data_IF_028096622684
#
_entry.id   IF_028096622684
#
_cell.length_a   1.000
_cell.length_b   1.000
_cell.length_c   1.000
_cell.angle_alpha   90.00
_cell.angle_beta   90.00
_cell.angle_gamma   90.00
#
_symmetry.space_group_name_H-M   'P 1'
#
loop_
_entity.id
_entity.type
_entity.pdbx_description
1 polymer ?
#
# COMPACT_ATOMS: atom_id res chain seq x y z
N UNK A 1 39.87 -13.46 -23.25
CA UNK A 1 38.34 -13.46 -22.92
C UNK A 1 37.66 -14.29 -21.81
N UNK A 2 37.24 -13.58 -20.44
CA UNK A 2 36.82 -14.27 -19.64
C UNK A 2 35.76 -13.55 -19.32
N UNK A 3 34.70 -13.71 -19.98
CA UNK A 3 33.39 -13.09 -19.11
C UNK A 3 32.92 -13.52 -18.11
N UNK A 4 33.19 -12.27 -16.90
CA UNK A 4 32.16 -12.45 -15.85
C UNK A 4 30.97 -12.01 -15.92
N UNK A 5 30.43 -13.25 -15.76
CA UNK A 5 28.77 -13.41 -15.62
C UNK A 5 28.60 -12.46 -14.24
N UNK A 6 28.36 -11.32 -13.91
CA UNK A 6 27.74 -10.78 -13.19
C UNK A 6 26.02 -11.40 -12.69
N UNK A 7 26.40 -12.80 -11.68
CA UNK A 7 25.52 -12.54 -10.95
C UNK A 7 25.09 -11.69 -9.97
N UNK A 8 23.89 -10.46 -10.77
CA UNK A 8 23.29 -10.02 -9.97
C UNK A 8 22.41 -10.56 -8.80
N UNK A 9 22.88 -10.05 -7.75
CA UNK A 9 22.05 -11.18 -6.34
C UNK A 9 20.47 -10.57 -5.74
N UNK A 10 20.23 -11.14 -6.59
CA UNK A 10 18.68 -10.34 -6.62
C UNK A 10 18.17 -11.38 -5.18
N UNK A 11 18.43 -10.70 -4.10
CA UNK A 11 17.92 -11.06 -2.71
C UNK A 11 17.13 -10.86 -2.69
N UNK A 12 16.38 -11.50 -2.68
CA UNK A 12 14.81 -11.22 -2.11
C UNK A 12 14.50 -11.44 -1.09
N UNK A 13 13.79 -10.75 -0.30
CA UNK A 13 13.09 -9.71 1.44
C UNK A 13 12.65 -10.94 1.51
N UNK A 14 12.71 -11.52 3.09
CA UNK A 14 12.24 -12.74 3.79
C UNK A 14 10.64 -12.33 3.70
N UNK A 15 10.08 -13.13 3.41
CA UNK A 15 8.46 -12.92 3.34
C UNK A 15 8.07 -12.70 4.55
N UNK A 16 8.01 -13.18 6.21
CA UNK A 16 7.52 -12.86 7.22
C UNK A 16 8.49 -10.65 7.57
N UNK A 17 9.27 -10.59 7.30
CA UNK A 17 9.48 -9.10 7.38
C UNK A 17 9.03 -8.40 6.49
N UNK A 18 8.42 -8.83 5.03
CA UNK A 18 8.13 -8.13 3.99
C UNK A 18 6.53 -8.44 4.38
N UNK A 19 5.90 -8.80 4.38
CA UNK A 19 4.42 -8.43 5.09
C UNK A 19 4.13 -8.04 6.88
N UNK A 20 5.34 -7.91 7.44
CA UNK A 20 5.39 -7.27 8.74
C UNK A 20 5.34 -5.74 8.41
N UNK A 21 6.04 -5.34 7.13
CA UNK A 21 5.95 -3.84 6.31
C UNK A 21 5.00 -3.26 5.50
N UNK A 22 4.43 -4.37 5.18
CA UNK A 22 3.52 -4.44 3.74
C UNK A 22 2.65 -3.47 4.78
N UNK A 23 1.98 -4.45 5.36
CA UNK A 23 0.32 -4.32 6.22
C UNK A 23 -0.33 -5.26 6.94
N UNK A 24 -0.87 -5.50 7.63
CA UNK A 24 -1.54 -6.38 8.24
C UNK A 24 -2.75 -6.85 7.29
N UNK A 25 -3.42 -6.10 6.69
CA UNK A 25 -4.28 -6.57 5.75
C UNK A 25 -3.98 -6.92 4.31
N UNK A 26 -2.36 -7.05 3.64
CA UNK A 26 -2.24 -7.18 2.30
C UNK A 26 -1.91 -8.83 2.32
N UNK A 27 -2.66 -9.05 0.83
CA UNK A 27 -2.42 -10.64 1.03
C UNK A 27 -1.83 -11.06 -0.44
N UNK A 28 -0.70 -11.51 -0.38
CA UNK A 28 0.38 -12.19 -1.34
C UNK A 28 -0.57 -12.99 -2.02
N UNK A 29 -1.12 -13.21 -3.69
CA UNK A 29 -1.38 -14.25 -4.61
C UNK A 29 -0.06 -15.36 -4.17
N UNK A 30 -0.50 -16.77 -3.93
CA UNK A 30 0.28 -17.83 -3.76
C UNK A 30 0.89 -18.03 -5.21
N UNK A 31 2.03 -18.87 -4.89
CA UNK A 31 2.76 -19.12 -5.99
C UNK A 31 1.63 -20.41 -6.97
N UNK A 32 1.80 -20.71 -8.26
CA UNK A 32 0.95 -21.28 -9.49
C UNK A 32 -0.04 -20.78 -8.83
N UNK A 33 -1.01 -19.78 -8.29
CA UNK A 33 -2.58 -19.62 -8.01
C UNK A 33 -2.65 -18.85 -9.08
N UNK A 34 -4.33 -18.93 -9.60
CA UNK A 34 -5.19 -18.98 -10.30
C UNK A 34 -5.72 -17.32 -9.88
N UNK A 35 -5.42 -16.02 -10.79
CA UNK A 35 -5.98 -14.59 -10.31
C UNK A 35 -5.91 -13.83 -11.94
N UNK A 36 -7.23 -13.31 -11.41
CA UNK A 36 -7.33 -11.93 -12.54
C UNK A 36 -6.76 -10.72 -12.33
N UNK A 37 -5.85 -10.19 -13.30
CA UNK A 37 -4.87 -9.03 -13.06
C UNK A 37 -6.01 -8.15 -14.06
N UNK A 38 -6.56 -6.67 -13.45
CA UNK A 38 -6.93 -5.70 -13.95
C UNK A 38 -6.29 -4.76 -13.95
N UNK A 39 -6.20 -4.12 -15.43
CA UNK A 39 -5.26 -3.02 -15.74
C UNK A 39 -6.05 -1.84 -15.16
N UNK A 40 -7.32 -1.98 -15.25
CA UNK A 40 -7.49 -0.53 -14.32
C UNK A 40 -7.43 -0.05 -13.12
N UNK A 41 -7.09 -0.82 -12.28
CA UNK A 41 -6.92 -0.97 -11.41
C UNK A 41 -4.62 -0.94 -10.85
N UNK A 42 -4.12 -1.69 -11.73
CA UNK A 42 -2.70 -1.36 -12.11
C UNK A 42 -2.50 0.04 -12.68
N UNK A 43 -3.47 1.16 -13.33
CA UNK A 43 -3.26 2.43 -13.78
C UNK A 43 -3.41 2.89 -12.39
N UNK A 44 -4.13 2.76 -11.16
CA UNK A 44 -4.00 3.31 -10.08
C UNK A 44 -3.10 3.31 -9.01
N UNK A 45 -2.46 2.72 -9.59
CA UNK A 45 -0.60 2.14 -9.17
C UNK A 45 0.63 3.43 -10.05
N UNK A 46 -0.04 3.74 -10.75
CA UNK A 46 1.07 4.32 -11.85
C UNK A 46 1.00 6.00 -11.35
N UNK A 47 2.58 6.54 -11.83
CA UNK A 47 2.49 8.08 -11.54
C UNK A 47 1.98 8.36 -12.58
N UNK A 48 0.68 9.38 -12.36
CA UNK A 48 0.38 10.30 -13.59
C UNK A 48 -0.83 9.39 -14.13
N UNK A 49 -1.95 9.68 -15.13
CA UNK A 49 -2.64 9.29 -16.04
C UNK A 49 -2.17 8.35 -16.70
N UNK A 50 -2.67 6.95 -16.99
CA UNK A 50 -2.40 5.81 -17.94
C UNK A 50 -3.43 5.94 -19.02
N UNK A 51 -2.75 6.14 -20.01
CA UNK A 51 -3.34 6.23 -21.37
C UNK A 51 -2.97 5.03 -21.96
N UNK A 52 -4.12 4.20 -21.90
CA UNK A 52 -3.87 2.71 -22.70
C UNK A 52 -3.99 3.02 -24.43
N UNK A 53 -4.52 4.12 -25.00
CA UNK A 53 -4.43 4.11 -26.43
C UNK A 53 -5.58 3.61 -26.51
N UNK A 54 -5.77 2.47 -27.59
CA UNK A 54 -7.25 1.80 -27.99
C UNK A 54 -7.91 1.27 -27.42
N UNK A 55 -8.56 1.41 -26.24
CA UNK A 55 -9.03 0.48 -25.22
C UNK A 55 -9.86 -1.18 -25.49
N UNK A 56 -9.98 -1.17 -26.73
CA UNK A 56 -11.03 -2.68 -27.59
C UNK A 56 -10.06 -3.19 -27.18
N UNK A 57 -8.58 -3.33 -27.65
CA UNK A 57 -7.66 -3.85 -27.44
C UNK A 57 -6.93 -5.20 -26.11
N UNK A 58 -7.62 -4.70 -24.60
CA UNK A 58 -7.03 -4.58 -23.96
C UNK A 58 -8.51 -5.04 -23.31
N UNK A 59 -8.70 -6.24 -22.63
CA UNK A 59 -9.80 -6.73 -21.45
C UNK A 59 -9.43 -6.42 -19.98
N UNK A 60 -10.95 -5.81 -19.83
CA UNK A 60 -10.80 -5.30 -18.26
C UNK A 60 -10.28 -5.75 -17.30
N UNK A 61 -10.39 -7.44 -17.37
CA UNK A 61 -9.47 -8.24 -16.34
C UNK A 61 -9.06 -9.61 -17.31
N UNK A 62 -8.17 -10.47 -17.17
CA UNK A 62 -6.93 -11.40 -17.75
C UNK A 62 -6.63 -12.54 -16.38
N UNK A 63 -7.47 -13.43 -16.78
CA UNK A 63 -6.92 -14.55 -16.21
C UNK A 63 -5.67 -15.01 -16.38
N UNK A 64 -4.80 -15.00 -15.36
CA UNK A 64 -3.70 -15.05 -15.36
C UNK A 64 -3.18 -16.06 -14.24
N UNK A 65 -2.14 -16.62 -14.54
CA UNK A 65 -1.35 -17.66 -13.52
C UNK A 65 -0.09 -16.93 -12.83
N UNK A 66 -0.13 -17.23 -11.78
CA UNK A 66 1.13 -16.81 -11.02
C UNK A 66 2.37 -17.48 -10.85
N UNK A 67 3.57 -17.12 -11.54
CA UNK A 67 5.00 -18.11 -11.59
C UNK A 67 5.83 -17.09 -10.83
N UNK A 68 5.94 -15.93 -10.14
CA UNK A 68 6.52 -15.98 -9.48
C UNK A 68 6.49 -14.82 -8.57
N UNK A 69 6.79 -14.64 -7.48
CA UNK A 69 6.56 -13.55 -6.44
C UNK A 69 7.87 -13.26 -5.84
N UNK A 70 8.46 -12.00 -6.12
CA UNK A 70 9.37 -11.71 -5.36
C UNK A 70 9.71 -10.10 -4.01
N UNK A 71 9.82 -10.78 -3.12
CA UNK A 71 9.65 -9.36 -2.20
C UNK A 71 11.05 -8.71 -2.33
N UNK A 72 10.89 -7.40 -2.09
CA UNK A 72 11.40 -6.37 -2.52
C UNK A 72 11.31 -5.45 -1.35
N UNK A 73 12.72 -4.61 -1.38
CA UNK A 73 12.49 -3.29 -0.61
C UNK A 73 13.17 -2.09 -1.57
N UNK A 74 12.96 -0.46 -1.46
CA UNK A 74 13.08 -0.06 -2.34
C UNK A 74 15.07 0.48 -1.20
N UNK A 75 16.09 1.02 -2.24
CA UNK A 75 17.31 0.72 -1.64
C UNK A 75 17.54 2.27 -0.57
N UNK A 76 16.47 3.39 -0.96
CA UNK A 76 16.89 4.82 -0.32
C UNK A 76 15.98 5.07 0.73
N UNK A 77 14.59 4.33 0.43
CA UNK A 77 13.15 4.73 1.26
C UNK A 77 12.71 3.43 2.74
N UNK A 78 13.30 2.33 2.13
CA UNK A 78 12.93 1.59 2.86
C UNK A 78 11.92 0.60 2.45
N UNK A 79 10.67 1.27 1.55
CA UNK A 79 9.51 1.20 0.96
C UNK A 79 9.92 0.02 0.24
N UNK A 80 8.89 -1.05 0.89
CA UNK A 80 8.65 -2.25 0.60
C UNK A 80 7.77 -2.45 -0.21
N UNK A 81 7.90 -3.71 -1.93
CA UNK A 81 7.32 -3.88 -3.00
C UNK A 81 7.32 -5.20 -3.37
N UNK A 82 6.44 -5.91 -4.58
CA UNK A 82 6.55 -6.74 -4.52
C UNK A 82 6.41 -6.95 -6.06
N UNK A 83 7.38 -7.73 -6.89
CA UNK A 83 7.61 -8.13 -7.95
C UNK A 83 6.54 -9.42 -8.75
N UNK A 84 5.74 -9.26 -9.68
CA UNK A 84 4.26 -10.51 -9.10
C UNK A 84 5.16 -10.68 -10.66
N UNK A 85 5.46 -11.95 -11.55
CA UNK A 85 5.19 -12.54 -12.63
C UNK A 85 3.98 -13.20 -13.29
N UNK A 86 3.26 -13.24 -14.07
CA UNK A 86 2.54 -14.00 -14.58
C UNK A 86 2.23 -14.03 -15.67
N UNK A 87 1.49 -15.38 -16.16
CA UNK A 87 1.11 -15.93 -18.03
C UNK A 87 0.04 -16.04 -18.27
N UNK A 88 -0.50 -15.08 -18.64
CA UNK A 88 -2.02 -15.45 -18.94
C UNK A 88 -2.42 -16.83 -19.51
N UNK A 89 -3.65 -17.54 -19.06
CA UNK A 89 -4.09 -18.40 -19.51
C UNK A 89 -5.17 -18.03 -20.49
N UNK A 90 -5.01 -18.92 -21.68
CA UNK A 90 -5.55 -18.48 -22.91
C UNK A 90 -6.89 -19.73 -22.79
N UNK A 91 -8.02 -19.87 -22.36
CA UNK A 91 -9.34 -20.58 -22.11
C UNK A 91 -9.74 -20.89 -23.62
N UNK A 92 -10.01 -21.63 -24.23
CA UNK A 92 -10.44 -21.98 -25.63
C UNK A 92 -11.80 -22.21 -25.39
N UNK A 93 -12.77 -22.13 -24.36
CA UNK A 93 -13.70 -22.01 -23.88
C UNK A 93 -14.65 -21.18 -23.33
N UNK A 94 -15.84 -20.67 -23.16
CA UNK A 94 -16.25 -20.00 -22.14
C UNK A 94 -16.59 -20.68 -20.79
N UNK A 95 -16.24 -20.31 -19.59
CA UNK A 95 -16.48 -21.04 -18.96
C UNK A 95 -17.87 -21.11 -18.44
N UNK A 96 -18.57 -21.87 -18.75
CA UNK A 96 -19.59 -22.63 -18.31
C UNK A 96 -19.68 -23.41 -18.20
N UNK A 97 -18.34 -24.46 -17.99
CA UNK A 97 -18.18 -25.75 -16.92
C UNK A 97 -17.91 -25.60 -15.72
N UNK A 98 -19.59 -25.41 -14.89
CA UNK A 98 -19.23 -25.85 -13.58
C UNK A 98 -18.15 -26.70 -13.16
N UNK A 99 -17.64 -25.54 -12.28
CA UNK A 99 -16.94 -26.66 -10.89
C UNK A 99 -17.80 -26.45 -9.93
N UNK A 100 -18.46 -27.56 -9.81
CA UNK A 100 -19.68 -28.06 -8.80
C UNK A 100 -18.37 -28.84 -8.01
N UNK A 101 -17.28 -28.84 -8.01
CA UNK A 101 -16.39 -29.28 -7.13
C UNK A 101 -15.32 -29.15 -5.94
N UNK A 102 -15.55 -27.42 -6.37
CA UNK A 102 -14.40 -26.54 -5.30
C UNK A 102 -15.36 -25.43 -4.48
N UNK A 103 -16.97 -25.78 -4.40
CA UNK A 103 -17.92 -25.34 -2.99
C UNK A 103 -17.07 -25.38 -1.48
N UNK A 104 -15.98 -26.45 -1.37
CA UNK A 104 -15.48 -26.97 -0.02
C UNK A 104 -14.03 -25.70 0.30
N UNK A 105 -13.59 -25.15 -0.11
CA UNK A 105 -12.31 -23.96 -0.01
C UNK A 105 -12.28 -23.06 0.65
N UNK A 106 -13.84 -22.76 1.39
CA UNK A 106 -14.10 -21.83 1.86
C UNK A 106 -13.62 -22.12 3.10
N UNK A 107 -12.39 -21.58 3.63
CA UNK A 107 -11.50 -21.13 5.27
C UNK A 107 -10.69 -22.53 5.15
N UNK A 108 -9.63 -22.89 4.58
CA UNK A 108 -8.50 -22.69 4.86
C UNK A 108 -7.98 -21.07 5.11
N UNK A 109 -8.34 -20.41 6.35
CA UNK A 109 -7.96 -19.76 6.92
C UNK A 109 -6.56 -20.18 7.22
N UNK A 110 -5.16 -19.91 6.62
CA UNK A 110 -3.90 -20.74 6.79
C UNK A 110 -3.92 -20.04 8.31
N UNK A 111 -3.98 -20.50 9.20
CA UNK A 111 -3.83 -20.29 10.33
C UNK A 111 -1.80 -19.91 10.52
N UNK A 112 -1.26 -19.51 9.21
CA UNK A 112 0.23 -19.15 9.51
C UNK A 112 0.16 -18.27 10.81
N UNK A 113 0.45 -18.79 12.03
CA UNK A 113 0.63 -17.91 13.10
C UNK A 113 1.37 -16.98 12.96
N UNK A 114 0.54 -16.15 12.98
CA UNK A 114 0.98 -13.95 12.73
C UNK A 114 2.35 -14.18 12.79
N UNK A 115 3.44 -13.83 12.53
CA UNK A 115 5.00 -13.67 12.91
C UNK A 115 4.62 -12.58 13.89
N UNK A 116 5.17 -12.73 15.31
CA UNK A 116 5.00 -11.50 16.12
C UNK A 116 5.73 -10.46 15.84
N UNK A 117 4.92 -9.73 15.18
CA UNK A 117 5.36 -8.34 14.51
C UNK A 117 4.46 -7.04 15.14
N UNK A 118 4.79 -5.87 15.24
CA UNK A 118 4.06 -5.00 16.06
C UNK A 118 4.75 -3.94 15.45
N UNK A 119 3.93 -2.76 14.83
CA UNK A 119 3.94 -1.40 14.18
C UNK A 119 3.62 -0.27 15.32
N UNK A 120 4.51 0.89 15.57
CA UNK A 120 4.19 1.70 16.36
C UNK A 120 4.59 3.36 14.86
N UNK A 121 3.31 4.39 14.89
CA UNK A 121 3.69 5.26 14.25
C UNK A 121 4.69 6.21 15.19
N UNK A 122 5.62 6.92 14.37
CA UNK A 122 6.28 7.89 15.38
C UNK A 122 5.48 8.64 15.96
N UNK A 123 5.81 9.01 17.33
CA UNK A 123 5.66 11.07 17.35
C UNK A 123 6.60 11.19 17.49
N UNK A 124 6.42 13.05 16.79
CA UNK A 124 7.16 13.89 17.36
C UNK A 124 8.44 13.31 18.46
N UNK A 125 8.64 12.92 19.78
CA UNK A 125 9.34 13.13 20.56
C UNK A 125 10.40 11.64 19.90
N UNK A 126 9.67 10.98 19.35
CA UNK A 126 10.43 9.58 18.95
C UNK A 126 11.33 9.98 17.64
N UNK A 127 10.65 10.87 16.79
CA UNK A 127 11.91 10.97 15.57
C UNK A 127 12.68 12.91 15.82
N UNK A 128 12.39 13.36 16.93
CA UNK A 128 13.51 14.04 17.38
C UNK A 128 14.76 13.94 17.14
N UNK A 129 15.78 14.93 17.13
CA UNK A 129 17.19 14.68 17.46
C UNK A 129 17.51 15.09 18.76
N UNK A 130 17.84 14.00 19.65
CA UNK A 130 17.65 13.90 20.87
C UNK A 130 16.71 13.07 21.89
N UNK A 131 16.07 12.73 21.56
CA UNK A 131 14.92 11.75 21.98
C UNK A 131 15.25 10.44 22.14
N UNK A 132 14.82 9.37 22.73
CA UNK A 132 14.74 8.33 22.69
C UNK A 132 13.06 7.89 22.30
N UNK A 133 13.32 6.36 21.97
CA UNK A 133 11.69 5.66 20.70
C UNK A 133 11.21 5.28 22.07
N UNK A 134 9.94 5.73 22.74
CA UNK A 134 9.49 5.13 23.75
C UNK A 134 8.64 3.46 23.02
N UNK A 135 9.54 2.75 23.70
CA UNK A 135 8.69 1.20 23.53
C UNK A 135 7.46 1.07 23.96
N UNK A 136 6.69 0.69 23.34
CA UNK A 136 5.40 -0.42 23.94
C UNK A 136 5.74 -1.38 24.79
N UNK A 137 4.62 -1.55 25.66
CA UNK A 137 5.13 -2.66 26.74
C UNK A 137 5.06 -4.21 26.41
N UNK A 138 3.86 -4.13 24.88
CA UNK A 138 3.60 -5.35 24.20
C UNK A 138 4.86 -6.18 23.35
N UNK A 139 5.58 -4.70 22.61
CA UNK A 139 6.56 -5.15 21.78
C UNK A 139 8.07 -5.49 22.76
N UNK A 140 8.26 -4.92 24.20
CA UNK A 140 9.12 -5.37 25.25
C UNK A 140 9.07 -6.76 25.61
N UNK A 141 8.07 -6.89 26.12
CA UNK A 141 7.98 -8.24 26.65
C UNK A 141 7.56 -9.73 25.64
N UNK A 142 7.45 -9.58 24.23
CA UNK A 142 7.11 -10.18 23.31
C UNK A 142 8.36 -10.53 22.40
N UNK A 143 8.88 -9.46 21.80
CA UNK A 143 9.85 -9.45 20.68
C UNK A 143 10.90 -9.16 21.28
N UNK A 144 11.33 -8.14 21.73
CA UNK A 144 12.37 -8.26 22.38
C UNK A 144 12.89 -9.06 23.09
N UNK A 145 14.51 -9.85 23.09
CA UNK A 145 14.89 -10.60 24.08
C UNK A 145 14.58 -10.24 25.27
N UNK A 146 14.12 -11.03 26.63
CA UNK A 146 13.73 -10.77 27.90
C UNK A 146 14.83 -9.86 28.39
N UNK A 147 14.31 -8.80 29.14
CA UNK A 147 15.09 -8.10 30.04
C UNK A 147 14.86 -8.78 31.36
N UNK A 148 16.36 -8.39 32.22
CA UNK A 148 16.91 -8.15 33.63
C UNK A 148 15.91 -7.35 34.40
N UNK A 149 14.81 -7.62 34.89
CA UNK A 149 14.27 -6.77 35.76
C UNK A 149 15.49 -6.90 37.17
N UNK A 150 16.17 -7.37 37.78
CA UNK A 150 16.49 -7.64 38.90
C UNK A 150 18.13 -6.44 38.88
N UNK A 151 18.36 -6.22 37.75
CA UNK A 151 19.65 -5.10 37.62
C UNK A 151 18.91 -3.48 37.90
N UNK A 152 19.57 -2.44 38.22
CA UNK A 152 18.89 -1.44 38.74
C UNK A 152 19.75 0.12 37.96
N UNK A 153 19.63 0.71 36.78
CA UNK A 153 18.50 0.18 35.63
C UNK A 153 18.47 -1.02 34.66
N UNK A 154 17.32 -1.38 34.77
CA UNK A 154 17.02 -2.63 33.78
C UNK A 154 17.75 -2.25 32.19
N UNK A 155 18.49 -3.11 32.09
CA UNK A 155 19.54 -2.02 30.60
C UNK A 155 19.57 -3.93 29.49
N UNK A 156 19.92 -3.67 28.42
CA UNK A 156 20.10 -4.40 27.20
C UNK A 156 20.72 -3.97 26.03
N UNK A 157 21.19 -4.47 25.38
CA UNK A 157 21.59 -4.29 23.89
C UNK A 157 20.52 -4.89 23.28
N UNK A 158 20.15 -4.39 22.40
CA UNK A 158 18.92 -4.51 21.16
C UNK A 158 19.40 -4.95 19.85
N UNK A 159 19.78 -5.97 19.07
CA UNK A 159 20.20 -6.02 17.84
C UNK A 159 18.81 -6.46 16.80
N UNK A 160 18.94 -5.68 15.51
CA UNK A 160 18.06 -5.77 14.75
C UNK A 160 18.84 -5.99 13.14
N UNK A 161 17.74 -6.39 12.38
CA UNK A 161 18.44 -6.68 11.14
C UNK A 161 17.33 -5.88 10.15
N UNK A 162 17.58 -4.39 9.47
CA UNK A 162 16.77 -4.06 8.58
C UNK A 162 16.41 -4.71 7.33
N UNK A 163 15.45 -4.22 6.19
CA UNK A 163 15.06 -5.17 5.04
C UNK A 163 16.31 -4.68 4.37
N UNK A 164 17.16 -4.67 4.73
CA UNK A 164 18.31 -4.45 3.82
C UNK A 164 19.59 -5.73 4.17
N UNK A 165 19.32 -5.81 5.46
CA UNK A 165 20.31 -6.77 6.09
C UNK A 165 21.29 -6.21 6.95
N UNK A 166 21.25 -5.42 7.25
CA UNK A 166 21.61 -3.57 7.73
C UNK A 166 21.74 -4.13 9.01
N UNK A 167 22.66 -4.11 10.36
CA UNK A 167 22.78 -4.52 11.48
C UNK A 167 22.56 -2.94 12.22
N UNK A 168 21.48 -3.07 13.16
CA UNK A 168 20.94 -2.19 14.01
C UNK A 168 21.44 -2.23 15.47
N UNK A 169 22.23 -1.25 15.70
CA UNK A 169 22.01 -1.74 17.57
C UNK A 169 21.76 -0.87 18.68
N UNK A 170 20.65 -0.94 19.46
CA UNK A 170 20.00 -0.21 20.57
C UNK A 170 20.38 -0.80 21.70
N UNK A 171 20.38 0.52 22.45
CA UNK A 171 20.17 0.37 24.10
C UNK A 171 18.92 0.11 24.57
N UNK A 172 18.31 -0.78 24.83
CA UNK A 172 16.75 -0.80 25.64
C UNK A 172 17.07 -0.50 26.83
N UNK A 173 16.32 0.20 27.59
CA UNK A 173 16.47 0.02 29.17
C UNK A 173 15.09 0.70 29.47
N UNK A 174 14.64 0.01 30.98
CA UNK A 174 13.53 0.32 31.56
C UNK A 174 13.79 1.13 32.80
N UNK A 175 13.09 2.29 32.85
CA UNK A 175 13.35 3.62 33.33
C UNK A 175 12.29 4.66 33.64
N UNK A 176 12.68 5.81 34.42
CA UNK A 176 11.74 6.71 34.53
C UNK A 176 10.17 6.88 35.49
N UNK A 177 9.98 7.76 35.66
CA UNK A 177 8.29 7.36 37.03
C UNK A 177 7.28 8.30 35.97
N UNK A 178 6.31 7.55 35.70
CA UNK A 178 6.24 6.01 36.44
C UNK A 178 7.63 5.24 34.63
N UNK A 179 7.56 4.01 35.49
CA UNK A 179 8.85 3.39 34.10
C UNK A 179 8.14 3.14 33.17
N UNK A 180 8.94 3.08 31.91
CA UNK A 180 8.57 2.82 30.56
C UNK A 180 10.01 2.34 29.92
N UNK A 181 9.15 1.47 28.94
CA UNK A 181 10.25 0.71 27.88
C UNK A 181 11.26 2.08 26.61
N UNK A 182 12.22 1.93 26.81
CA UNK A 182 12.81 2.97 25.78
C UNK A 182 14.02 2.34 24.78
N UNK A 183 14.41 2.79 23.40
CA UNK A 183 15.31 2.89 22.79
C UNK A 183 16.23 4.16 23.16
N UNK A 184 17.43 3.91 23.15
CA UNK A 184 18.31 5.13 23.86
C UNK A 184 19.46 5.67 22.63
N UNK A 185 20.26 5.17 23.30
CA UNK A 185 21.88 4.80 22.41
C UNK A 185 21.28 3.70 21.35
N UNK A 186 21.39 4.54 19.69
CA UNK A 186 21.67 4.25 18.58
C UNK A 186 20.27 4.74 17.93
N UNK A 187 19.29 4.74 18.81
CA UNK A 187 18.09 5.14 18.32
C UNK A 187 18.00 6.70 17.23
N UNK A 188 18.61 7.79 17.86
CA UNK A 188 18.74 8.63 17.00
C UNK A 188 19.52 8.56 15.88
N UNK A 189 20.62 8.09 16.18
CA UNK A 189 21.39 7.86 14.43
C UNK A 189 20.41 6.83 13.17
N UNK A 190 19.38 5.77 14.10
CA UNK A 190 18.85 5.26 13.07
C UNK A 190 17.78 6.07 12.09
N UNK A 191 16.91 6.80 13.44
CA UNK A 191 16.22 7.82 12.79
C UNK A 191 16.87 9.10 11.49
N UNK A 192 18.07 9.29 11.71
CA UNK A 192 19.06 10.43 11.02
C UNK A 192 19.06 9.43 9.63
N UNK A 193 19.71 8.59 9.59
CA UNK A 193 20.03 7.37 8.52
C UNK A 193 19.16 7.30 7.62
N UNK A 194 17.96 7.05 8.70
CA UNK A 194 16.83 6.36 7.50
C UNK A 194 15.68 7.78 7.38
N UNK A 195 16.03 8.83 8.12
CA UNK A 195 15.52 10.28 7.18
C UNK A 195 13.96 10.21 7.86
N UNK A 196 13.41 9.34 8.81
CA UNK A 196 12.74 9.00 9.96
C UNK A 196 11.56 10.37 9.94
N UNK A 197 10.67 10.81 10.15
CA UNK A 197 9.76 11.80 10.70
C UNK A 197 8.73 11.02 11.30
N UNK A 198 7.98 12.13 12.43
CA UNK A 198 6.74 11.78 12.96
C UNK A 198 5.84 11.45 12.03
N UNK A 199 5.00 10.20 12.77
CA UNK A 199 3.96 10.04 11.65
C UNK A 199 4.08 8.50 10.70
N UNK A 200 5.95 8.72 10.69
CA UNK A 200 5.75 7.29 9.86
C UNK A 200 5.83 6.03 11.05
N UNK A 201 5.98 5.08 10.64
CA UNK A 201 6.09 3.78 11.29
C UNK A 201 6.95 2.86 11.05
N UNK A 202 6.94 2.32 12.55
CA UNK A 202 8.59 1.34 12.62
C UNK A 202 8.20 0.08 12.92
N UNK A 203 8.30 -0.88 12.16
CA UNK A 203 7.99 -2.31 12.22
C UNK A 203 9.11 -2.63 13.38
N UNK A 204 8.91 -3.75 14.54
CA UNK A 204 9.50 -4.59 14.83
C UNK A 204 9.24 -5.87 14.25
N UNK A 205 9.77 -7.11 13.99
CA UNK A 205 9.19 -8.42 13.75
C UNK A 205 10.24 -9.43 14.53
N UNK A 206 10.12 -10.34 15.35
CA UNK A 206 11.01 -11.47 16.13
C UNK A 206 10.78 -12.39 15.08
N UNK A 207 11.34 -13.46 14.26
CA UNK A 207 11.87 -14.16 13.21
C UNK A 207 11.76 -15.45 14.18
N UNK A 208 10.87 -16.37 13.53
CA UNK A 208 11.18 -17.55 13.67
C UNK A 208 12.51 -18.28 14.39
N UNK A 209 13.54 -18.12 14.52
CA UNK A 209 14.61 -18.50 14.52
C UNK A 209 15.54 -17.64 15.73
N UNK A 210 14.50 -16.30 16.34
CA UNK A 210 14.89 -15.86 17.33
C UNK A 210 15.62 -14.45 16.45
N UNK A 211 15.88 -14.36 15.45
CA UNK A 211 16.28 -13.09 15.18
C UNK A 211 15.49 -12.17 15.07
N UNK A 212 15.61 -10.87 15.58
CA UNK A 212 14.80 -9.45 15.85
C UNK A 212 15.23 -8.91 14.28
N UNK A 213 14.24 -8.32 13.55
CA UNK A 213 14.31 -7.74 12.46
C UNK A 213 13.20 -6.16 12.41
N UNK A 214 13.82 -5.29 12.21
CA UNK A 214 13.47 -4.08 12.02
C UNK A 214 13.06 -3.46 10.78
N UNK A 215 11.46 -3.11 10.20
CA UNK A 215 10.90 -2.60 9.06
C UNK A 215 10.76 -0.75 9.10
N UNK A 216 10.40 -0.47 8.19
CA UNK A 216 9.95 0.83 8.08
C UNK A 216 8.72 0.99 7.58
N UNK A 217 6.92 1.84 7.62
CA UNK A 217 6.38 2.29 6.76
C UNK A 217 6.65 3.60 6.95
N UNK A 218 6.48 4.25 5.67
CA UNK A 218 6.48 5.78 5.89
C UNK A 218 5.23 6.46 5.81
N UNK A 219 5.13 7.32 6.26
CA UNK A 219 3.71 8.55 6.27
C UNK A 219 3.26 8.93 5.09
N UNK A 220 2.04 9.24 4.59
CA UNK A 220 2.39 9.72 3.55
C UNK A 220 1.87 11.13 3.90
N UNK A 221 3.08 11.62 2.70
CA UNK A 221 3.39 12.75 2.92
C UNK A 221 2.08 13.78 2.66
N UNK A 222 0.73 14.01 3.06
CA UNK A 222 -0.34 14.73 2.67
C UNK A 222 0.61 15.87 2.54
N UNK A 223 0.78 16.85 1.54
CA UNK A 223 0.99 18.00 1.25
C UNK A 223 -0.63 18.73 1.52
N UNK A 224 -0.27 19.46 2.64
CA UNK A 224 -1.46 20.49 2.36
C UNK A 224 -1.02 22.03 2.03
N UNK A 225 -1.45 21.75 0.82
CA UNK A 225 -1.48 23.01 0.01
C UNK A 225 -0.37 23.25 -1.37
N UNK A 226 -0.19 22.23 -2.23
CA UNK A 226 0.31 22.08 -3.23
C UNK A 226 -0.71 21.07 -4.47
N UNK A 227 -2.12 20.94 -4.16
CA UNK A 227 -2.77 20.06 -5.58
C UNK A 227 -2.96 20.72 -5.72
N UNK A 228 -3.20 21.16 -7.04
CA UNK A 228 -4.77 21.62 -7.45
C UNK A 228 -5.35 20.41 -7.79
N UNK A 229 -6.68 20.70 -6.85
CA UNK A 229 -7.95 19.76 -6.69
C UNK A 229 -7.84 18.77 -7.93
N UNK A 230 -7.84 18.11 -7.99
CA UNK A 230 -7.96 16.60 -9.34
C UNK A 230 -9.36 16.86 -8.54
N UNK A 231 -10.13 17.74 -8.92
CA UNK A 231 -11.25 17.62 -9.42
C UNK A 231 -11.18 16.08 -10.34
N UNK A 232 -11.83 14.94 -9.92
CA UNK A 232 -12.72 14.02 -10.58
C UNK A 232 -13.24 14.80 -12.02
N UNK A 233 -12.58 14.59 -12.97
CA UNK A 233 -12.97 14.97 -14.37
C UNK A 233 -13.92 14.60 -15.01
N UNK A 234 -15.32 14.08 -13.61
CA UNK A 234 -15.75 12.95 -14.63
C UNK A 234 -17.17 13.93 -13.69
N UNK A 235 -18.11 14.63 -14.18
CA UNK A 235 -19.28 15.44 -14.09
C UNK A 235 -19.75 15.78 -15.08
N UNK A 236 -20.76 14.97 -15.91
CA UNK A 236 -21.23 15.82 -17.18
C UNK A 236 -22.04 16.89 -16.64
N UNK A 237 -22.02 18.44 -17.23
CA UNK A 237 -22.48 19.55 -17.12
C UNK A 237 -24.18 18.97 -17.88
N UNK A 238 -24.71 19.61 -16.72
CA UNK A 238 -26.37 20.30 -16.73
C UNK A 238 -27.46 20.09 -16.01
N UNK A 239 -27.24 20.74 -15.06
CA UNK A 239 -29.02 21.59 -15.12
C UNK A 239 -28.91 22.52 -13.90
N UNK A 240 -29.22 23.84 -14.22
CA UNK A 240 -29.70 24.61 -13.49
C UNK A 240 -30.84 24.51 -11.80
N UNK A 241 -30.59 25.07 -11.15
CA UNK A 241 -31.62 24.96 -10.01
C UNK A 241 -31.14 25.79 -8.82
N UNK A 242 -31.47 26.97 -8.81
CA UNK A 242 -30.96 27.89 -7.40
C UNK A 242 -32.02 27.71 -6.24
N UNK A 243 -30.95 27.53 -5.27
CA UNK A 243 -31.53 27.62 -4.08
C UNK A 243 -30.10 28.23 -2.94
N UNK A 244 -31.19 29.70 -2.23
CA UNK A 244 -29.89 30.67 -1.76
C UNK A 244 -30.11 30.43 -0.35
N UNK A 245 -29.75 30.65 0.57
CA UNK A 245 -29.64 31.01 2.25
C UNK A 245 -27.80 30.60 2.28
N UNK A 246 -27.27 31.87 2.52
CA UNK A 246 -27.40 33.17 3.80
C UNK A 246 -27.03 32.28 4.81
N UNK A 247 -26.18 32.76 6.02
CA UNK A 247 -25.33 34.07 5.78
C UNK A 247 -23.83 34.02 6.73
N UNK A 248 -22.70 34.49 7.07
CA UNK A 248 -22.87 35.75 7.48
C UNK A 248 -20.81 35.97 6.84
N UNK A 249 -20.97 37.52 6.56
CA UNK A 249 -20.02 38.67 7.10
C UNK A 249 -18.83 38.36 7.09
N UNK A 250 -17.65 38.78 6.24
CA UNK A 250 -16.95 40.34 5.86
C UNK A 250 -16.52 41.01 7.30
N UNK A 251 -15.42 41.46 7.50
CA UNK A 251 -14.91 42.25 6.78
C UNK A 251 -12.98 42.04 7.06
N UNK A 252 -12.51 42.43 6.56
CA UNK A 252 -11.21 43.79 6.23
C UNK A 252 -10.66 43.29 5.03
N UNK A 253 -10.48 45.06 4.50
CA UNK A 253 -10.05 45.54 3.13
C UNK A 253 -8.87 45.32 3.27
N UNK A 254 -7.92 45.32 1.37
CA UNK A 254 -7.37 46.35 1.12
C UNK A 254 -5.72 46.00 1.08
N UNK A 255 -5.17 47.09 0.09
CA UNK A 255 -4.21 46.83 -0.65
C UNK A 255 -2.79 45.67 -0.23
N UNK A 256 -1.76 45.86 -1.10
CA UNK A 256 -1.49 46.63 -2.19
C UNK A 256 -0.89 45.83 -3.73
N UNK A 257 -1.34 46.31 -4.90
CA UNK A 257 -0.65 45.73 -6.19
C UNK A 257 0.59 46.79 -6.48
N UNK A 258 1.35 45.83 -7.11
CA UNK A 258 2.40 46.96 -8.02
C UNK A 258 4.14 46.17 -8.39
N UNK A 259 4.03 46.09 -9.74
CA UNK A 259 4.95 46.54 -10.41
C UNK A 259 6.37 45.54 -9.76
N UNK A 260 7.36 44.85 -11.50
CA UNK A 260 7.23 44.75 -12.55
C UNK A 260 7.96 43.48 -13.06
N UNK A 261 8.32 43.23 -14.09
CA UNK A 261 8.82 41.75 -14.85
C UNK A 261 9.86 42.39 -14.75
N UNK A 262 10.85 41.04 -14.81
CA UNK A 262 12.03 40.97 -15.72
C UNK A 262 12.18 39.32 -16.38
N UNK A 263 12.40 39.36 -17.95
CA UNK A 263 12.84 38.43 -18.67
C UNK A 263 14.15 37.95 -17.97
N UNK A 264 14.58 37.25 -18.17
CA UNK A 264 16.05 36.18 -18.36
C UNK A 264 16.35 34.65 -18.30
N UNK A 265 16.92 34.31 -19.38
CA UNK A 265 16.78 33.27 -19.12
C UNK A 265 18.06 32.03 -18.70
N UNK A 266 17.73 31.35 -18.31
CA UNK A 266 19.27 30.43 -17.22
C UNK A 266 18.21 29.48 -17.26
N UNK A 267 18.70 28.40 -18.18
CA UNK A 267 18.44 27.03 -17.81
C UNK A 267 18.92 26.12 -16.56
N UNK A 268 18.22 26.40 -14.98
CA UNK A 268 19.16 25.50 -14.62
C UNK A 268 17.85 24.64 -14.30
N UNK A 269 18.36 23.51 -14.95
CA UNK A 269 17.71 21.85 -14.46
C UNK A 269 17.64 21.82 -13.04
N UNK A 270 16.88 22.67 -12.18
CA UNK A 270 16.60 21.94 -11.15
C UNK A 270 15.83 20.66 -11.28
N UNK A 271 16.60 19.52 -11.12
CA UNK A 271 16.46 18.14 -10.81
C UNK A 271 15.38 17.84 -9.70
N UNK A 272 14.54 18.64 -9.48
CA UNK A 272 13.31 18.41 -8.15
C UNK A 272 13.29 16.77 -8.54
N UNK A 273 13.09 16.07 -7.36
CA UNK A 273 12.45 15.48 -6.91
C UNK A 273 11.20 14.12 -7.69
N UNK A 274 11.73 13.08 -8.28
CA UNK A 274 11.14 12.34 -9.09
C UNK A 274 10.28 11.93 -8.18
N UNK A 275 9.48 11.43 -8.13
CA UNK A 275 8.13 10.48 -7.41
C UNK A 275 9.43 9.41 -7.47
N UNK A 276 9.87 8.86 -6.09
CA UNK A 276 10.67 7.94 -5.74
C UNK A 276 9.60 6.92 -5.65
N UNK A 277 9.54 5.62 -5.82
CA UNK A 277 8.74 4.59 -5.41
C UNK A 277 7.25 4.20 -6.05
N UNK A 278 7.00 4.99 -7.35
CA UNK A 278 5.93 5.07 -8.25
C UNK A 278 5.92 4.06 -9.50
N UNK A 279 5.05 3.20 -9.81
CA UNK A 279 5.16 2.74 -11.04
C UNK A 279 4.96 3.37 -12.36
N UNK A 280 5.57 3.25 -13.19
CA UNK A 280 5.34 4.32 -14.40
C UNK A 280 4.36 4.19 -15.52
N UNK A 281 3.61 5.07 -15.88
CA UNK A 281 2.27 5.00 -16.95
C UNK A 281 2.93 3.63 -18.28
N UNK A 282 4.33 3.96 -18.78
CA UNK A 282 4.62 3.13 -19.68
C UNK A 282 4.63 1.51 -19.42
N UNK A 283 5.01 1.32 -18.04
CA UNK A 283 5.24 0.10 -17.81
C UNK A 283 3.82 -0.71 -17.56
N UNK A 284 2.66 -0.36 -17.16
CA UNK A 284 1.25 -0.13 -16.88
C UNK A 284 0.92 -1.02 -18.06
N UNK A 285 1.06 0.14 -19.31
CA UNK A 285 0.16 -0.12 -20.52
C UNK A 285 1.24 -1.48 -20.96
N UNK A 286 2.67 -1.23 -20.82
CA UNK A 286 3.19 -2.48 -21.35
C UNK A 286 2.95 -4.24 -20.85
N UNK A 287 2.77 -4.27 -19.77
CA UNK A 287 2.13 -5.08 -18.80
C UNK A 287 0.67 -5.62 -19.64
N UNK A 288 0.04 -4.56 -19.05
CA UNK A 288 -1.58 -4.83 -19.79
C UNK A 288 -1.13 -5.19 -21.50
N UNK A 289 -0.33 -4.82 -22.55
CA UNK A 289 -0.61 -5.37 -23.63
C UNK A 289 0.00 -6.41 -23.85
N UNK A 290 1.34 -6.92 -23.25
CA UNK A 290 1.81 -8.62 -23.00
C UNK A 290 0.80 -8.99 -22.26
N UNK A 291 -0.33 -8.92 -21.40
CA UNK A 291 -1.20 -10.21 -20.99
C UNK A 291 -2.34 -10.15 -22.12
N UNK A 292 -2.61 -8.86 -22.37
CA UNK A 292 -3.58 -8.96 -23.85
C UNK A 292 -3.33 -10.22 -25.13
N UNK A 293 -2.23 -9.79 -25.35
CA UNK A 293 -1.48 -10.60 -26.38
C UNK A 293 -1.19 -12.16 -25.81
N UNK A 294 -1.49 -12.62 -24.52
CA UNK A 294 -1.25 -13.90 -24.22
C UNK A 294 0.53 -14.27 -23.56
N UNK A 295 1.18 -12.94 -23.56
CA UNK A 295 2.57 -13.21 -22.97
C UNK A 295 2.97 -13.39 -22.13
N UNK A 296 3.41 -13.88 -21.34
CA UNK A 296 4.47 -13.65 -19.55
C UNK A 296 4.59 -11.86 -19.59
N UNK A 297 4.16 -11.84 -18.20
CA UNK A 297 4.66 -9.87 -17.93
C UNK A 297 4.71 -9.88 -16.28
N UNK A 298 5.57 -8.91 -16.26
CA UNK A 298 5.81 -8.84 -14.69
C UNK A 298 5.21 -7.44 -14.23
N UNK A 299 4.66 -7.06 -12.89
CA UNK A 299 4.28 -5.91 -12.47
C UNK A 299 4.46 -5.94 -10.90
N UNK A 300 4.55 -4.58 -10.51
CA UNK A 300 5.28 -4.31 -9.59
C UNK A 300 3.79 -3.90 -8.53
N UNK A 301 4.05 -4.78 -7.42
CA UNK A 301 2.89 -3.99 -6.70
C UNK A 301 3.62 -3.17 -4.91
N UNK A 302 2.78 -1.91 -5.25
CA UNK A 302 3.38 -1.21 -3.94
C UNK A 302 2.28 -1.25 -3.05
N UNK A 303 2.20 -2.29 -2.01
CA UNK A 303 1.33 -2.10 -0.86
C UNK A 303 0.90 -1.14 0.16
N UNK A 304 -0.28 -0.56 -0.24
CA UNK A 304 -0.69 0.59 0.48
C UNK A 304 -1.89 0.32 1.22
N UNK A 305 -1.97 1.09 2.41
CA UNK A 305 -3.53 0.69 3.33
C UNK A 305 -4.60 1.45 2.41
N UNK A 306 -4.64 1.90 1.50
CA UNK A 306 -5.68 2.60 0.64
C UNK A 306 -5.73 2.20 -0.91
N UNK A 307 -4.57 1.33 -1.19
CA UNK A 307 -4.22 0.79 -2.74
C UNK A 307 -5.54 -0.30 -2.89
N UNK A 308 -5.82 -0.38 -3.90
CA UNK A 308 -6.33 -1.77 -4.19
C UNK A 308 -5.90 -2.61 -4.96
N UNK A 309 -6.24 -3.55 -4.45
CA UNK A 309 -5.11 -5.02 -5.45
C UNK A 309 -5.68 -5.10 -6.57
N UNK A 310 -4.97 -5.34 -7.55
CA UNK A 310 -5.46 -5.56 -9.07
C UNK A 310 -4.65 -6.65 -9.52
N UNK A 311 -4.16 -7.67 -8.57
CA UNK A 311 -3.72 -8.81 -8.63
C UNK A 311 -4.88 -9.63 -8.21
N UNK A 312 -6.22 -10.34 -7.86
CA UNK A 312 -7.07 -10.62 -7.05
C UNK A 312 -7.32 -12.37 -7.59
N UNK A 313 -7.50 -12.80 -6.53
CA UNK A 313 -7.65 -14.15 -6.18
C UNK A 313 -8.86 -14.75 -7.52
N UNK A 314 -8.75 -15.69 -8.42
CA UNK A 314 -9.80 -16.09 -9.52
C UNK A 314 -11.12 -16.64 -9.02
N UNK A 315 -11.23 -17.25 -7.38
CA UNK A 315 -11.61 -17.86 -7.02
C UNK A 315 -12.98 -16.84 -6.60
N UNK A 316 -12.04 -15.58 -5.70
CA UNK A 316 -13.27 -14.47 -5.26
C UNK A 316 -13.57 -14.21 -6.14
N UNK A 317 -13.06 -13.65 -7.17
CA UNK A 317 -13.56 -12.55 -8.53
C UNK A 317 -14.86 -13.49 -8.51
N UNK A 318 -14.69 -14.55 -9.10
CA UNK A 318 -16.21 -15.67 -9.38
C UNK A 318 -17.14 -15.24 -7.84
N UNK A 319 -16.63 -15.57 -6.84
CA UNK A 319 -18.08 -15.64 -5.92
C UNK A 319 -18.41 -14.49 -5.86
N UNK A 320 -17.34 -13.36 -5.85
CA UNK A 320 -17.83 -11.95 -6.21
C UNK A 320 -18.68 -11.87 -7.09
N UNK A 321 -18.56 -11.84 -8.29
CA UNK A 321 -19.39 -11.89 -9.95
C UNK A 321 -21.10 -12.93 -9.47
N UNK A 322 -21.15 -13.62 -8.79
CA UNK A 322 -22.51 -14.30 -8.60
C UNK A 322 -22.98 -14.10 -7.58
N UNK A 323 -22.77 -12.79 -6.74
CA UNK A 323 -23.59 -11.95 -5.72
C UNK A 323 -24.65 -11.34 -7.25
N UNK A 324 -25.67 -11.72 -6.63
CA UNK A 324 -26.64 -9.79 -7.35
C UNK A 324 -26.42 -9.04 -6.20
N UNK A 325 -25.11 -8.19 -6.67
CA UNK A 325 -25.42 -6.39 -5.86
C UNK A 325 -26.28 -5.95 -6.46
N UNK A 326 -27.50 -5.00 -5.48
CA UNK A 326 -28.13 -3.84 -5.99
C UNK A 326 -28.65 -2.93 -4.75
N UNK A 327 -28.77 -1.79 -5.32
CA UNK A 327 -28.74 -0.68 -4.19
C UNK A 327 -29.32 -0.77 -2.65
N UNK A 328 -28.99 -0.38 -1.50
CA UNK A 328 -29.42 -0.69 -0.50
C UNK A 328 -29.21 -2.24 0.11
N UNK A 329 -28.29 -2.97 -0.88
CA UNK A 329 -27.78 -4.19 0.40
C UNK A 329 -26.60 -3.55 1.55
N UNK A 330 -26.49 -4.03 2.45
CA UNK A 330 -25.72 -3.47 3.51
C UNK A 330 -24.18 -4.85 3.67
N UNK A 331 -22.93 -4.08 3.49
CA UNK A 331 -21.74 -4.58 3.86
C UNK A 331 -20.95 -4.25 4.85
N UNK A 332 -19.98 -4.71 4.99
CA UNK A 332 -18.99 -5.15 6.13
C UNK A 332 -17.24 -5.17 5.63
N UNK A 333 -16.59 -4.22 5.08
CA UNK A 333 -15.27 -4.02 5.21
C UNK A 333 -14.22 -3.82 6.49
N UNK A 334 -13.30 -4.73 5.58
CA UNK A 334 -12.13 -4.86 7.01
C UNK A 334 -11.05 -3.68 6.81
N UNK A 335 -10.55 -2.74 7.66
CA UNK A 335 -9.79 -1.50 7.28
C UNK A 335 -8.87 -1.37 8.78
N UNK A 336 -7.46 -1.33 7.93
CA UNK A 336 -6.40 -1.73 8.91
C UNK A 336 -5.89 0.14 9.52
N UNK A 337 -6.36 0.30 10.87
CA UNK A 337 -6.11 1.53 11.79
C UNK A 337 -5.13 2.04 11.09
N UNK A 338 -5.21 3.54 11.59
CA UNK A 338 -3.80 4.36 11.40
C UNK A 338 -2.24 3.68 12.08
N UNK A 339 -2.45 3.12 13.11
CA UNK A 339 -1.40 2.59 14.40
C UNK A 339 -1.10 1.48 13.75
N UNK A 340 -1.83 1.20 12.63
CA UNK A 340 -1.41 -0.38 12.23
C UNK A 340 -2.07 -1.77 13.17
N UNK A 341 -2.32 -1.27 14.43
CA UNK A 341 -2.50 -1.96 15.63
C UNK A 341 -4.30 -2.96 15.56
N UNK A 342 -4.45 -2.36 14.57
CA UNK A 342 -5.91 -3.24 15.00
C UNK A 342 -6.70 -3.18 13.70
N UNK A 343 -7.63 -4.62 13.01
CA UNK A 343 -8.42 -4.65 11.88
C UNK A 343 -9.88 -3.75 12.44
N UNK A 344 -10.33 -2.33 11.57
CA UNK A 344 -11.29 -1.86 12.33
C UNK A 344 -12.69 -2.81 11.02
N UNK A 345 -13.77 -2.78 11.27
CA UNK A 345 -14.29 -3.00 10.75
C UNK A 345 -15.54 -1.65 9.81
N UNK A 346 -15.19 -1.51 9.05
CA UNK A 346 -16.55 -0.05 8.36
C UNK A 346 -17.39 -0.75 7.75
N UNK A 347 -18.96 -0.63 8.01
CA UNK A 347 -19.94 -0.99 7.49
C UNK A 347 -20.91 0.27 6.87
N UNK A 348 -21.05 0.00 5.91
CA UNK A 348 -21.75 0.63 4.73
C UNK A 348 -22.87 0.01 3.89
N UNK A 349 -23.63 0.81 3.04
CA UNK A 349 -24.54 0.68 2.42
C UNK A 349 -24.36 0.98 0.67
N UNK A 350 -24.72 -0.10 -0.13
CA UNK A 350 -24.53 0.33 -1.51
C UNK A 350 -25.06 1.27 -1.97
N UNK A 351 -24.64 2.49 -2.75
CA UNK A 351 -25.76 3.26 -3.07
C UNK A 351 -26.18 3.22 -4.54
N UNK A 352 -25.07 2.33 -5.58
CA UNK A 352 -25.72 2.31 -7.07
C UNK A 352 -24.87 0.88 -7.47
N UNK A 353 -24.94 0.52 -8.57
CA UNK A 353 -24.14 -0.54 -9.16
C UNK A 353 -23.90 -0.15 -10.43
N UNK A 354 -22.72 0.12 -11.00
CA UNK A 354 -22.86 0.55 -12.23
C UNK A 354 -21.10 0.40 -12.57
N UNK A 355 -21.43 0.22 -13.90
CA UNK A 355 -19.58 0.24 -14.18
C UNK A 355 -18.84 1.60 -14.30
N UNK A 356 -17.71 1.52 -13.82
CA UNK A 356 -17.24 2.63 -13.59
C UNK A 356 -16.55 4.09 -14.69
N UNK A 357 -16.18 3.15 -15.85
CA UNK A 357 -15.83 3.68 -17.11
C UNK A 357 -16.48 3.34 -17.68
N UNK A 358 -17.69 3.27 -18.75
CA UNK A 358 -18.40 2.01 -19.52
C UNK A 358 -17.87 2.64 -21.28
N UNK A 359 -16.96 3.29 -21.17
CA UNK A 359 -16.55 4.14 -22.67
C UNK A 359 -15.56 3.28 -22.88
N UNK A 360 -14.57 3.31 -21.56
CA UNK A 360 -13.25 3.13 -22.07
C UNK A 360 -13.26 0.95 -21.69
N UNK A 361 -14.15 0.76 -20.39
CA UNK A 361 -13.79 -0.46 -19.72
C UNK A 361 -15.15 -1.01 -19.93
N UNK A 362 -15.82 -1.02 -20.83
CA UNK A 362 -17.27 -2.06 -20.89
C UNK A 362 -17.36 -3.23 -20.05
N UNK A 363 -18.22 -3.03 -19.09
CA UNK A 363 -18.59 -4.97 -19.01
C UNK A 363 -17.43 -5.12 -17.37
N UNK A 364 -16.51 -4.31 -16.83
CA UNK A 364 -15.32 -4.23 -16.12
C UNK A 364 -16.28 -4.46 -14.62
N UNK A 365 -15.84 -5.10 -13.47
CA UNK A 365 -16.84 -4.86 -12.38
C UNK A 365 -15.20 -4.03 -11.40
N UNK A 366 -14.55 -3.22 -11.81
CA UNK A 366 -13.39 -2.17 -11.18
C UNK A 366 -14.12 -1.49 -10.88
N UNK A 367 -14.39 -1.28 -9.58
CA UNK A 367 -14.81 -0.33 -8.57
C UNK A 367 -16.44 -0.68 -9.14
N UNK A 368 -16.96 -1.51 -9.19
CA UNK A 368 -18.69 -1.48 -9.50
C UNK A 368 -19.59 -0.99 -8.65
N UNK A 369 -19.20 -1.03 -7.63
CA UNK A 369 -19.92 -0.27 -6.36
C UNK A 369 -19.71 0.73 -5.88
N UNK A 370 -21.13 1.24 -6.00
CA UNK A 370 -20.54 2.90 -5.09
C UNK A 370 -21.73 2.82 -4.18
N UNK A 371 -20.66 3.61 -2.94
CA UNK A 371 -21.21 2.87 -1.17
C UNK A 371 -21.47 4.26 -1.18
N UNK A 372 -22.58 4.61 -0.52
CA UNK A 372 -23.07 5.58 0.64
C UNK A 372 -22.19 6.22 1.99
N UNK A 373 -21.40 6.72 2.17
CA UNK A 373 -20.80 7.34 3.33
C UNK A 373 -20.52 9.27 3.24
N UNK A 374 -20.21 9.42 4.22
CA UNK A 374 -19.65 10.95 4.63
C UNK A 374 -18.68 11.34 3.39
N UNK A 375 -17.81 10.55 2.91
CA UNK A 375 -16.86 10.36 1.90
C UNK A 375 -17.31 9.21 0.56
N UNK A 376 -17.45 10.03 -0.79
CA UNK A 376 -18.06 8.86 -1.92
C UNK A 376 -16.35 7.99 -2.09
N UNK A 377 -16.81 6.96 -1.52
CA UNK A 377 -15.75 6.15 -1.89
C UNK A 377 -16.44 4.80 -3.01
N UNK A 378 -14.90 4.39 -3.93
CA UNK A 378 -15.86 3.47 -5.16
C UNK A 378 -15.06 2.25 -4.09
N UNK A 379 -15.26 0.58 -4.84
CA UNK A 379 -14.83 -0.38 -3.93
C UNK A 379 -14.56 -1.49 -4.87
N UNK A 380 -13.83 -2.41 -5.08
CA UNK A 380 -13.89 -3.38 -5.67
C UNK A 380 -14.55 -4.19 -4.87
N UNK A 381 -14.96 -5.30 -5.25
CA UNK A 381 -15.52 -6.22 -4.85
C UNK A 381 -15.53 -7.26 -3.64
N UNK A 382 -14.23 -7.86 -4.19
CA UNK A 382 -13.37 -8.31 -3.38
C UNK A 382 -13.48 -7.72 -1.74
N UNK A 383 -13.23 -6.45 -1.58
CA UNK A 383 -13.07 -5.56 -0.47
C UNK A 383 -14.18 -5.70 0.76
N UNK A 384 -15.32 -5.92 0.07
CA UNK A 384 -17.23 -5.76 0.64
C UNK A 384 -17.05 -7.13 0.88
#
# INVERSE_FOLDING_TARGET
>A
MKGSSTKDNDKCLDSQLWHACAGGMVQMPAMKSRVYYFPQGHAEHAQGVVDFGNPQRIPPFILCQVTTVKFMADLETDEVFAKIRMAPIRSPKPDYIEDEGLILEMNEVDVHEKPTSFAKTLTQSDANNGGGFSVPRYCAETIFPRLDYSADPPVQNVIAKDVHGKVWKFRHIYRGTPRRHLLTTGWSNFVNQKKLVAGDSIVFLRAENGDLCVGIRRAKRGGVGDSPETQSAWSPQGRNGASSYGGLSAILTEEESKFMRCNDSHSVVSRGIRGRGQVRAGSVVEAATLAANGQPFEVVYHPRASTPEFCVKAAAVKAALRIQWYPGMRFKMAFETEDSSRISWFMGTISSVQVADPIRWPNSPWRLLQVSSLFSMHFFCEQI
#
